data_IF_061885540195
#
_entry.id   IF_061885540195
#
_cell.length_a   1.000
_cell.length_b   1.000
_cell.length_c   1.000
_cell.angle_alpha   90.00
_cell.angle_beta   90.00
_cell.angle_gamma   90.00
#
_symmetry.space_group_name_H-M   'P 1'
#
loop_
_entity.id
_entity.type
_entity.pdbx_description
1 polymer ?
#
# COMPACT_ATOMS: atom_id res chain seq x y z
N UNK A 1 -22.38 30.85 -0.98
CA UNK A 1 -22.07 30.91 -2.35
C UNK A 1 -22.70 29.55 -3.07
N UNK A 2 -23.29 29.50 -4.02
CA UNK A 2 -24.03 28.05 -4.59
C UNK A 2 -22.76 27.91 -5.65
N UNK A 3 -22.61 26.43 -5.73
CA UNK A 3 -21.37 26.39 -6.61
C UNK A 3 -22.11 26.43 -8.40
N UNK A 4 -21.47 26.88 -9.24
CA UNK A 4 -21.98 27.04 -10.97
C UNK A 4 -21.73 25.81 -10.78
N UNK A 5 -23.13 25.35 -12.49
CA UNK A 5 -22.96 23.76 -12.70
C UNK A 5 -21.65 22.93 -12.85
N UNK A 6 -20.73 23.51 -13.35
CA UNK A 6 -19.44 22.83 -13.89
C UNK A 6 -18.54 21.97 -12.70
N UNK A 7 -18.82 23.30 -11.37
CA UNK A 7 -18.08 23.01 -10.35
C UNK A 7 -18.82 21.69 -9.16
N UNK A 8 -20.01 21.73 -9.44
CA UNK A 8 -20.96 21.13 -9.02
C UNK A 8 -20.66 19.25 -9.89
N UNK A 9 -20.31 19.24 -10.97
CA UNK A 9 -19.91 18.13 -11.62
C UNK A 9 -19.17 17.49 -11.04
N UNK A 10 -17.71 18.88 -11.48
CA UNK A 10 -16.34 17.83 -10.77
C UNK A 10 -16.21 17.83 -8.99
N UNK A 11 -17.19 18.15 -8.52
CA UNK A 11 -17.14 17.47 -6.89
C UNK A 11 -17.65 16.43 -6.95
N UNK A 12 -18.95 15.94 -7.70
CA UNK A 12 -19.36 14.76 -7.75
C UNK A 12 -18.29 13.92 -8.09
N UNK A 13 -17.57 14.11 -9.03
CA UNK A 13 -16.80 12.83 -9.51
C UNK A 13 -15.28 13.06 -8.36
N UNK A 14 -15.32 13.89 -8.18
CA UNK A 14 -14.23 14.18 -7.35
C UNK A 14 -14.23 13.08 -5.88
N UNK A 15 -15.49 13.47 -5.51
CA UNK A 15 -16.24 12.64 -4.17
C UNK A 15 -16.38 11.57 -4.51
N UNK A 16 -16.55 10.18 -5.58
CA UNK A 16 -16.65 9.66 -6.11
C UNK A 16 -15.78 8.86 -6.11
N UNK A 17 -15.18 9.47 -7.01
CA UNK A 17 -12.93 8.49 -6.60
C UNK A 17 -12.66 8.47 -5.44
N UNK A 18 -12.79 9.70 -4.42
CA UNK A 18 -12.61 9.78 -3.48
C UNK A 18 -12.84 8.38 -2.26
N UNK A 19 -14.34 8.31 -2.82
CA UNK A 19 -14.74 6.66 -1.55
C UNK A 19 -14.44 5.56 -2.56
N UNK A 20 -14.09 5.17 -3.67
CA UNK A 20 -13.64 4.07 -4.31
C UNK A 20 -11.84 4.04 -3.63
N UNK A 21 -11.14 5.10 -4.01
CA UNK A 21 -10.22 4.97 -3.78
C UNK A 21 -9.62 4.92 -1.88
N UNK A 22 -10.38 5.72 -1.23
CA UNK A 22 -10.49 5.27 0.56
C UNK A 22 -10.74 4.19 0.50
N UNK A 23 -11.94 3.38 -0.07
CA UNK A 23 -12.46 1.85 0.15
C UNK A 23 -11.26 0.91 -0.32
N UNK A 24 -11.13 1.37 -1.20
CA UNK A 24 -10.00 0.38 -1.98
C UNK A 24 -8.65 -0.04 -0.82
N UNK A 25 -8.18 1.48 0.10
CA UNK A 25 -6.79 1.71 0.70
C UNK A 25 -7.50 0.86 2.25
N UNK A 26 -8.98 0.82 2.75
CA UNK A 26 -9.30 0.70 3.75
C UNK A 26 -9.72 -1.22 4.01
N UNK A 27 -9.55 -1.49 2.40
CA UNK A 27 -9.81 -3.08 2.28
C UNK A 27 -8.49 -3.59 2.76
N UNK A 28 -7.49 -3.09 1.92
CA UNK A 28 -6.03 -3.46 1.82
C UNK A 28 -5.30 -3.42 3.27
N UNK A 29 -5.30 -2.06 3.67
CA UNK A 29 -4.99 -1.85 5.04
C UNK A 29 -5.57 -2.72 6.30
N UNK A 30 -7.14 -3.07 5.94
CA UNK A 30 -7.68 -3.83 6.89
C UNK A 30 -7.03 -5.61 6.48
N UNK A 31 -7.15 -6.32 5.58
CA UNK A 31 -6.03 -7.84 5.11
C UNK A 31 -4.83 -7.42 5.99
N UNK A 32 -4.18 -6.45 5.54
CA UNK A 32 -2.98 -6.17 6.08
C UNK A 32 -2.70 -6.45 7.87
N UNK A 33 -3.72 -5.97 8.12
CA UNK A 33 -4.41 -6.48 9.32
C UNK A 33 -4.68 -7.55 10.16
N UNK A 34 -5.38 -8.31 9.17
CA UNK A 34 -5.82 -9.19 9.50
C UNK A 34 -4.70 -10.38 9.01
N UNK A 35 -3.85 -10.42 8.38
CA UNK A 35 -2.67 -11.48 8.05
C UNK A 35 -2.07 -10.71 9.33
N UNK A 36 -1.52 -9.88 9.58
CA UNK A 36 -0.62 -9.51 10.74
C UNK A 36 -0.85 -10.42 12.13
N UNK A 37 -2.33 -10.41 12.21
CA UNK A 37 -2.84 -10.87 13.53
C UNK A 37 -3.25 -12.64 13.57
N UNK A 38 -3.23 -13.40 12.09
CA UNK A 38 -3.77 -14.35 11.96
C UNK A 38 -2.90 -15.61 11.73
N UNK A 39 -1.55 -14.94 11.51
CA UNK A 39 -0.03 -15.36 11.84
C UNK A 39 -0.58 -17.12 10.45
N UNK A 40 -1.48 -16.46 9.31
CA UNK A 40 -2.04 -18.10 8.72
C UNK A 40 -0.47 -18.72 8.34
N UNK A 41 -0.79 -19.85 8.56
CA UNK A 41 0.41 -21.01 8.38
C UNK A 41 0.74 -21.20 6.95
N UNK A 42 0.98 -20.41 6.02
CA UNK A 42 1.70 -20.31 4.76
C UNK A 42 2.82 -20.83 4.34
N UNK A 43 2.85 -22.13 5.27
CA UNK A 43 4.01 -23.27 4.95
C UNK A 43 3.58 -24.41 4.29
N UNK A 44 2.13 -24.04 3.62
CA UNK A 44 1.92 -24.77 2.64
C UNK A 44 2.91 -24.29 1.02
N UNK A 45 3.42 -25.40 0.27
CA UNK A 45 3.98 -25.13 -0.57
C UNK A 45 2.82 -23.99 -1.99
N UNK A 46 3.19 -23.11 -2.00
CA UNK A 46 2.51 -22.26 -2.41
C UNK A 46 2.29 -22.93 -4.11
N UNK A 47 0.40 -22.72 -4.51
CA UNK A 47 -0.42 -23.89 -5.70
C UNK A 47 -0.34 -23.05 -6.43
N UNK A 48 -0.08 -21.37 -6.51
CA UNK A 48 -0.59 -20.51 -7.71
C UNK A 48 0.27 -19.58 -7.47
N UNK A 49 0.89 -18.37 -8.59
CA UNK A 49 1.48 -17.81 -8.71
C UNK A 49 1.39 -16.19 -7.92
N UNK A 50 0.06 -16.29 -7.10
CA UNK A 50 -0.46 -15.27 -6.72
C UNK A 50 -0.27 -15.57 -4.87
N UNK A 51 -0.40 -16.52 -4.71
CA UNK A 51 -0.23 -17.33 -3.41
C UNK A 51 1.50 -17.36 -3.28
N UNK A 52 2.30 -17.41 -4.09
CA UNK A 52 4.31 -17.07 -4.24
C UNK A 52 4.37 -15.85 -3.76
N UNK A 53 3.95 -14.51 -4.40
CA UNK A 53 3.55 -13.79 -4.37
C UNK A 53 3.24 -12.76 -3.21
N UNK A 54 2.01 -13.08 -2.63
CA UNK A 54 1.60 -13.04 -1.17
C UNK A 54 2.83 -13.51 -0.17
N UNK A 55 3.01 -14.48 -0.32
CA UNK A 55 3.76 -15.22 0.69
C UNK A 55 5.13 -14.67 0.94
N UNK A 56 5.94 -13.91 -0.45
CA UNK A 56 6.82 -12.77 -0.46
C UNK A 56 6.52 -11.71 0.09
N UNK A 57 5.71 -10.91 0.12
CA UNK A 57 5.36 -9.82 0.85
C UNK A 57 4.91 -10.38 2.14
N UNK A 58 4.16 -11.26 2.30
CA UNK A 58 3.98 -11.37 3.91
C UNK A 58 5.26 -11.84 4.65
N UNK A 59 6.29 -12.78 3.78
CA UNK A 59 7.29 -12.98 4.49
C UNK A 59 8.91 -11.61 4.80
N UNK A 60 8.32 -11.02 3.74
CA UNK A 60 9.71 -9.38 3.53
C UNK A 60 9.24 -8.74 4.81
N UNK A 61 7.80 -8.38 5.01
CA UNK A 61 6.87 -7.12 5.39
C UNK A 61 6.36 -7.66 6.35
N UNK A 62 5.71 -8.73 6.66
CA UNK A 62 4.24 -9.24 7.67
C UNK A 62 4.77 -10.21 8.75
N UNK A 63 5.67 -10.97 8.47
CA UNK A 63 6.01 -11.79 9.04
C UNK A 63 6.83 -11.64 10.41
N UNK A 64 6.08 -11.65 11.73
CA UNK A 64 6.82 -11.82 12.96
C UNK A 64 8.08 -12.41 13.30
N UNK A 65 8.28 -13.33 12.76
CA UNK A 65 9.43 -14.39 12.62
C UNK A 65 10.43 -13.17 12.21
N UNK A 66 11.54 -12.89 12.61
CA UNK A 66 12.95 -11.69 12.79
C UNK A 66 12.79 -12.04 10.91
N UNK A 67 12.77 -10.53 10.28
CA UNK A 67 13.15 -10.42 8.67
C UNK A 67 14.88 -10.19 8.54
N UNK A 68 15.27 -11.00 7.38
CA UNK A 68 16.25 -11.65 6.81
C UNK A 68 18.10 -10.60 6.97
N UNK A 69 17.69 -9.24 6.85
CA UNK A 69 18.82 -8.25 6.85
C UNK A 69 18.65 -7.39 7.82
N UNK A 70 19.89 -6.86 8.31
CA UNK A 70 20.00 -5.79 9.42
C UNK A 70 19.78 -4.56 8.72
N UNK A 71 19.10 -3.60 9.20
CA UNK A 71 18.73 -2.31 9.37
C UNK A 71 17.54 -1.64 8.86
N UNK A 72 16.57 -2.45 8.31
CA UNK A 72 15.40 -1.73 7.82
C UNK A 72 14.82 -1.34 8.54
N UNK A 73 14.20 -0.27 8.25
CA UNK A 73 13.22 1.04 8.64
C UNK A 73 12.02 0.36 9.18
N UNK A 74 11.00 -0.18 8.40
CA UNK A 74 9.80 -0.77 8.80
C UNK A 74 9.65 -1.87 8.82
N UNK A 75 10.38 -1.76 10.61
CA UNK A 75 10.35 -3.13 11.58
C UNK A 75 8.63 -3.69 11.35
N UNK A 76 8.27 -4.36 11.80
CA UNK A 76 6.88 -4.92 12.24
C UNK A 76 6.19 -4.38 13.27
N UNK A 77 6.67 -3.85 14.19
CA UNK A 77 5.27 -3.08 14.80
C UNK A 77 5.37 -1.93 14.63
N UNK A 78 6.33 -0.93 13.52
CA UNK A 78 6.03 -0.01 12.64
C UNK A 78 5.32 -0.26 11.85
N UNK A 79 5.39 -1.26 10.95
CA UNK A 79 4.15 -1.23 9.82
C UNK A 79 2.87 -1.82 10.29
N UNK A 80 2.51 -2.28 11.55
CA UNK A 80 1.15 -2.51 12.16
C UNK A 80 0.68 -1.35 12.63
N UNK A 81 1.64 -0.13 13.03
CA UNK A 81 1.21 0.99 13.38
C UNK A 81 1.20 1.87 12.09
N UNK A 82 1.82 1.97 11.12
CA UNK A 82 1.51 2.64 10.04
C UNK A 82 0.20 2.14 9.25
N UNK A 83 -0.24 0.73 9.07
CA UNK A 83 -1.37 0.38 8.57
C UNK A 83 -2.79 0.39 9.37
N UNK A 84 -3.01 0.64 10.95
CA UNK A 84 -3.93 1.21 11.69
C UNK A 84 -4.27 2.47 11.36
N UNK A 85 -2.75 3.65 11.38
CA UNK A 85 -2.99 4.90 11.30
C UNK A 85 -3.70 5.37 9.20
N UNK A 86 -3.46 4.27 8.75
CA UNK A 86 -3.79 4.21 7.36
C UNK A 86 -5.44 4.37 7.36
N UNK A 87 -5.72 2.85 8.28
CA UNK A 87 -7.15 2.48 8.10
C UNK A 87 -7.82 3.68 8.58
N UNK A 88 -7.65 4.59 9.54
CA UNK A 88 -8.39 5.57 10.56
C UNK A 88 -8.46 6.91 9.21
N UNK A 89 -7.51 6.89 8.79
CA UNK A 89 -7.32 8.04 8.33
C UNK A 89 -8.20 8.26 6.84
N UNK A 90 -8.37 6.88 6.11
CA UNK A 90 -8.79 6.36 5.05
C UNK A 90 -10.83 6.83 5.26
N UNK A 91 -10.70 6.05 6.57
CA UNK A 91 -12.55 6.20 6.95
C UNK A 91 -12.65 7.65 7.17
N UNK A 92 -11.38 8.79 7.68
CA UNK A 92 -12.05 10.03 8.12
C UNK A 92 -11.70 10.82 6.45
N UNK A 93 -11.06 10.13 5.68
CA UNK A 93 -10.93 11.13 4.00
C UNK A 93 -12.57 10.14 3.00
N UNK A 94 -12.65 9.09 3.67
CA UNK A 94 -14.59 8.63 3.19
C UNK A 94 -15.33 9.34 3.50
N UNK A 95 -15.17 9.67 4.97
CA UNK A 95 -16.13 10.28 5.45
C UNK A 95 -16.38 11.57 5.23
N UNK A 96 -15.39 12.46 4.86
CA UNK A 96 -15.23 13.85 3.92
C UNK A 96 -15.74 14.16 3.27
N UNK A 97 -15.76 12.74 2.25
CA UNK A 97 -15.75 12.67 0.53
C UNK A 97 -17.40 12.75 0.36
N UNK A 98 -18.55 11.83 1.66
CA UNK A 98 -19.48 11.84 2.01
C UNK A 98 -20.08 13.07 2.12
N UNK A 99 -19.43 13.88 3.41
CA UNK A 99 -19.82 14.73 4.03
C UNK A 99 -20.25 16.08 2.58
N UNK A 100 -18.96 15.90 2.10
CA UNK A 100 -18.86 16.44 0.55
C UNK A 100 -20.36 16.63 -0.06
N UNK A 101 -20.53 15.21 -0.36
CA UNK A 101 -22.28 14.95 -1.21
C UNK A 101 -23.29 15.27 -0.41
N UNK A 102 -23.57 15.76 0.50
CA UNK A 102 -24.43 16.20 1.59
C UNK A 102 -24.42 17.25 1.37
N UNK A 103 -23.43 18.23 1.25
CA UNK A 103 -23.47 19.67 1.93
C UNK A 103 -22.74 20.58 0.49
N UNK A 104 -23.25 21.05 0.13
CA UNK A 104 -22.74 21.86 -1.60
C UNK A 104 -22.56 23.19 -0.55
N UNK A 105 -21.49 23.21 -0.07
CA UNK A 105 -20.87 24.30 0.39
C UNK A 105 -19.15 24.92 -0.33
N UNK A 106 -18.66 25.02 -0.72
CA UNK A 106 -17.38 25.71 -0.58
C UNK A 106 -16.22 25.37 0.32
N UNK A 107 -16.84 25.93 1.74
CA UNK A 107 -16.25 25.29 2.70
C UNK A 107 -16.32 23.81 2.90
N UNK A 108 -16.75 23.14 2.51
CA UNK A 108 -16.56 21.60 2.73
C UNK A 108 -15.66 21.13 1.75
N UNK A 109 -15.84 21.74 0.29
CA UNK A 109 -14.65 21.37 -0.66
C UNK A 109 -12.84 21.32 0.14
N UNK A 110 -13.06 22.92 0.42
CA UNK A 110 -12.08 23.25 1.08
C UNK A 110 -11.06 22.11 1.79
N UNK A 111 -12.47 21.91 2.80
CA UNK A 111 -12.60 21.15 4.09
C UNK A 111 -11.71 19.44 3.48
N UNK A 112 -12.38 18.99 2.21
CA UNK A 112 -11.95 17.74 1.83
C UNK A 112 -10.57 17.86 1.23
N UNK A 113 -10.52 18.88 0.52
CA UNK A 113 -8.97 19.42 -0.15
C UNK A 113 -7.71 19.05 0.60
N UNK A 114 -7.53 19.82 1.88
CA UNK A 114 -6.80 19.63 3.07
C UNK A 114 -6.59 18.16 3.54
N UNK A 115 -7.35 17.31 3.59
CA UNK A 115 -7.77 16.26 4.53
C UNK A 115 -6.80 15.22 2.91
N UNK A 116 -7.33 15.64 1.93
CA UNK A 116 -6.70 15.01 0.52
C UNK A 116 -4.75 14.97 0.28
N UNK A 117 -4.81 16.66 0.58
CA UNK A 117 -3.46 17.17 0.64
C UNK A 117 -3.00 16.32 1.87
N UNK A 118 -3.15 16.33 2.79
CA UNK A 118 -2.50 15.36 4.29
C UNK A 118 -2.69 14.24 3.61
N UNK A 119 -3.36 13.33 3.01
CA UNK A 119 -3.38 11.84 2.86
C UNK A 119 -1.87 11.73 1.43
N UNK A 120 -2.38 12.70 0.62
CA UNK A 120 -1.29 12.59 -0.51
C UNK A 120 0.28 12.23 0.09
N UNK A 121 0.70 13.73 1.10
CA UNK A 121 1.51 13.70 1.83
C UNK A 121 2.21 12.69 2.55
N UNK A 122 0.91 11.92 3.31
CA UNK A 122 1.41 11.18 4.08
C UNK A 122 1.83 9.83 3.00
N UNK A 123 1.09 9.46 1.98
CA UNK A 123 1.74 8.58 0.46
C UNK A 123 2.86 8.70 0.30
N UNK A 124 3.24 9.78 0.18
CA UNK A 124 4.61 10.12 -0.03
C UNK A 124 5.40 10.05 1.13
N UNK A 125 5.76 9.86 1.97
CA UNK A 125 6.40 9.29 3.07
C UNK A 125 6.37 8.17 3.44
N UNK A 126 5.75 7.58 3.27
CA UNK A 126 5.26 5.94 3.63
C UNK A 126 6.56 5.26 1.68
N UNK A 127 5.82 6.22 0.85
CA UNK A 127 6.80 5.80 -0.37
C UNK A 127 8.22 6.08 -0.47
N UNK A 128 8.90 7.25 -0.01
CA UNK A 128 10.23 7.60 0.42
C UNK A 128 10.71 6.04 1.64
N UNK A 129 10.09 5.82 2.64
CA UNK A 129 10.20 5.18 3.72
C UNK A 129 10.58 3.48 2.79
N UNK A 130 9.59 3.12 1.69
CA UNK A 130 9.36 2.15 0.77
C UNK A 130 10.58 1.64 -0.15
N UNK A 131 11.16 3.28 -0.40
CA UNK A 131 12.06 3.09 -1.34
C UNK A 131 13.38 2.68 -0.40
N UNK A 132 14.06 3.44 0.85
CA UNK A 132 14.81 3.17 1.53
C UNK A 132 14.70 1.61 1.68
N UNK A 133 13.70 1.02 2.24
CA UNK A 133 14.11 -0.50 2.92
C UNK A 133 14.22 -1.21 1.50
N UNK A 134 13.59 -0.81 -0.03
CA UNK A 134 13.99 -1.36 -0.99
C UNK A 134 15.92 -1.71 -1.25
N UNK A 135 16.17 -0.41 -1.21
CA UNK A 135 17.38 -0.06 -1.27
C UNK A 135 18.50 -1.01 -0.44
N UNK A 136 18.39 -1.22 0.69
CA UNK A 136 18.94 -1.71 1.98
C UNK A 136 18.29 -3.42 1.21
N UNK A 137 17.25 -3.81 0.92
CA UNK A 137 17.07 -5.74 0.27
C UNK A 137 18.01 -5.48 -0.98
N UNK A 138 18.29 -4.47 -1.65
CA UNK A 138 18.93 -4.72 -2.66
C UNK A 138 20.63 -5.01 -2.54
N UNK A 139 20.84 -3.94 -1.89
CA UNK A 139 22.45 -4.11 -0.82
C UNK A 139 23.04 -5.22 -0.70
N UNK A 140 21.60 -5.92 0.60
CA UNK A 140 21.82 -7.05 0.77
C UNK A 140 21.98 -8.48 -0.15
N UNK A 141 21.45 -8.07 -0.77
CA UNK A 141 20.98 -9.52 -2.10
C UNK A 141 21.99 -9.05 -2.96
N UNK A 142 23.08 -8.31 -3.01
CA UNK A 142 24.21 -8.35 -3.76
C UNK A 142 25.12 -8.98 -2.68
N UNK A 143 25.52 -8.75 -1.49
CA UNK A 143 26.51 -9.37 -0.55
C UNK A 143 26.18 -11.05 -0.09
N UNK A 144 24.88 -11.56 -0.89
CA UNK A 144 25.38 -12.88 -1.15
C UNK A 144 25.35 -13.71 -1.85
N UNK A 145 27.06 -13.83 -1.84
CA UNK A 145 27.29 -15.14 -2.80
C UNK A 145 26.82 -16.33 -2.64
N UNK A 146 25.46 -16.52 -3.11
CA UNK A 146 24.74 -18.02 -3.75
C UNK A 146 24.65 -18.28 -5.21
N UNK A 147 24.77 -19.11 -5.94
CA UNK A 147 24.39 -20.08 -7.29
C UNK A 147 22.74 -19.40 -7.72
N UNK A 148 22.12 -18.51 -7.40
CA UNK A 148 20.50 -18.00 -6.89
C UNK A 148 20.00 -16.49 -6.65
N UNK A 149 21.30 -15.55 -7.12
CA UNK A 149 21.70 -13.75 -7.18
C UNK A 149 20.12 -13.68 -7.90
N UNK A 150 19.83 -14.52 -9.08
CA UNK A 150 18.68 -14.55 -9.70
C UNK A 150 17.51 -14.51 -8.98
N UNK A 151 17.47 -15.92 -8.19
CA UNK A 151 16.15 -15.57 -7.52
C UNK A 151 15.93 -14.73 -5.88
N UNK A 152 16.81 -14.45 -5.89
CA UNK A 152 16.72 -13.38 -4.92
C UNK A 152 16.47 -12.06 -5.14
N UNK A 153 16.70 -11.34 -6.27
CA UNK A 153 16.90 -10.27 -7.11
C UNK A 153 15.53 -10.25 -7.78
N UNK A 154 15.36 -11.31 -8.39
CA UNK A 154 14.02 -11.93 -8.67
C UNK A 154 12.87 -11.82 -7.03
N UNK A 155 13.33 -12.33 -5.82
CA UNK A 155 12.34 -11.89 -4.84
C UNK A 155 12.10 -10.38 -4.48
N UNK A 156 13.03 -9.09 -4.28
CA UNK A 156 13.43 -8.45 -3.68
C UNK A 156 12.62 -7.13 -4.83
N UNK A 157 13.05 -7.77 -6.78
CA UNK A 157 11.94 -6.95 -7.71
C UNK A 157 10.51 -7.22 -7.61
N UNK A 158 10.50 -8.82 -7.50
CA UNK A 158 9.29 -9.12 -8.06
C UNK A 158 8.02 -9.24 -7.24
N UNK A 159 8.44 -8.30 -5.87
CA UNK A 159 7.33 -8.16 -4.80
C UNK A 159 6.86 -6.83 -4.94
N UNK A 160 7.71 -6.43 -5.62
CA UNK A 160 7.49 -4.85 -6.03
C UNK A 160 6.72 -4.21 -7.64
N UNK A 161 7.19 -5.00 -8.37
CA UNK A 161 7.21 -4.46 -10.10
C UNK A 161 6.62 -5.18 -11.09
N UNK A 162 5.66 -5.77 -10.66
CA UNK A 162 4.49 -6.31 -11.92
C UNK A 162 2.98 -5.11 -11.64
N UNK A 163 3.14 -4.89 -11.62
CA UNK A 163 2.04 -3.50 -12.35
C UNK A 163 2.54 -2.52 -13.06
N UNK A 164 3.62 -2.62 -14.61
CA UNK A 164 3.88 -2.17 -14.96
C UNK A 164 4.87 -2.37 -15.93
N UNK A 165 4.64 -3.17 -17.28
CA UNK A 165 4.70 -3.73 -18.35
C UNK A 165 4.80 -5.19 -18.95
N UNK A 166 3.81 -5.15 -19.63
CA UNK A 166 3.64 -6.77 -19.99
C UNK A 166 4.70 -7.39 -21.13
N UNK A 167 4.61 -8.43 -21.69
CA UNK A 167 5.04 -9.34 -22.35
C UNK A 167 6.48 -9.75 -22.14
N UNK A 168 6.90 -10.58 -21.72
CA UNK A 168 7.25 -11.79 -22.50
C UNK A 168 7.39 -13.05 -22.28
N UNK A 169 7.28 -14.34 -22.74
CA UNK A 169 6.83 -15.10 -22.81
C UNK A 169 7.79 -16.13 -22.55
N UNK A 170 7.95 -17.65 -22.26
CA UNK A 170 9.06 -19.07 -22.15
C UNK A 170 9.65 -19.25 -21.50
N UNK A 171 9.31 -20.77 -20.94
CA UNK A 171 10.35 -21.33 -19.95
C UNK A 171 10.78 -21.22 -18.69
N UNK A 172 10.39 -21.85 -17.49
CA UNK A 172 10.31 -22.48 -16.70
C UNK A 172 9.72 -23.94 -16.46
#
# INVERSE_FOLDING_TARGET
MRLPNVELSVKNVAAALTIIQGLAWTIMSLICIILFHSQPEFLSEPTSYMESVGRGIYLMFLSKASGPFPGKTFTFDVFAGFMWFYFFLDILWIGTAVYMLWKDSAKTVMVWSYVTLFVCLWDFITFVILGVDYDKCLEYSNTIEWTDVITLKSRCAYSVLHCGKGIYLVDC
#
